data_IF_897645652272
#
_entry.id   IF_897645652272
#
_cell.length_a   1.000
_cell.length_b   1.000
_cell.length_c   1.000
_cell.angle_alpha   90.00
_cell.angle_beta   90.00
_cell.angle_gamma   90.00
#
_symmetry.space_group_name_H-M   'P 1'
#
loop_
_entity.id
_entity.type
_entity.pdbx_description
1 polymer ?
#
# COMPACT_ATOMS: atom_id res chain seq x y z
N UNK A 1 30.08 12.36 -82.01
CA UNK A 1 28.99 11.35 -81.63
C UNK A 1 28.89 11.12 -80.21
N UNK A 2 28.72 11.47 -79.60
CA UNK A 2 28.84 11.28 -77.99
C UNK A 2 27.41 9.92 -77.50
N UNK A 3 27.51 8.96 -76.87
CA UNK A 3 26.75 8.16 -76.04
C UNK A 3 26.65 8.29 -74.90
N UNK A 4 26.04 8.49 -74.20
CA UNK A 4 25.53 8.96 -72.58
C UNK A 4 25.92 7.70 -71.59
N UNK A 5 26.46 7.77 -70.99
CA UNK A 5 26.12 6.70 -69.81
C UNK A 5 24.84 6.79 -68.69
N UNK A 6 24.30 5.90 -68.78
CA UNK A 6 22.94 5.86 -67.75
C UNK A 6 23.00 6.12 -66.39
N UNK A 7 22.03 6.58 -65.62
CA UNK A 7 22.12 7.12 -64.49
C UNK A 7 21.39 5.68 -63.96
N UNK A 8 22.28 5.55 -63.03
CA UNK A 8 21.84 4.34 -61.27
C UNK A 8 21.23 5.35 -60.47
N UNK A 9 19.54 5.35 -60.37
CA UNK A 9 18.95 5.75 -59.23
C UNK A 9 18.97 5.08 -57.79
N UNK A 10 19.92 5.12 -56.95
CA UNK A 10 20.04 4.61 -55.93
C UNK A 10 18.45 4.80 -54.86
N UNK A 11 17.99 4.38 -54.74
CA UNK A 11 16.75 4.20 -53.94
C UNK A 11 17.10 4.04 -52.21
N UNK A 12 17.33 5.00 -51.68
CA UNK A 12 17.54 5.11 -49.84
C UNK A 12 16.22 4.68 -49.23
N UNK A 13 15.45 3.34 -48.89
CA UNK A 13 14.69 2.71 -47.90
C UNK A 13 15.49 3.62 -47.07
N UNK A 14 14.55 4.63 -45.78
CA UNK A 14 14.37 4.96 -45.01
C UNK A 14 13.53 3.76 -43.91
N UNK A 15 14.48 2.67 -43.46
CA UNK A 15 13.50 1.91 -42.50
C UNK A 15 12.90 2.80 -41.20
N UNK A 16 11.61 2.99 -41.35
CA UNK A 16 11.17 3.53 -39.85
C UNK A 16 11.15 2.50 -38.93
N UNK A 17 12.21 2.07 -38.18
CA UNK A 17 12.17 1.37 -36.85
C UNK A 17 10.94 1.92 -36.08
N UNK A 18 9.86 0.88 -36.33
CA UNK A 18 8.93 0.82 -35.45
C UNK A 18 9.58 0.44 -34.01
N UNK A 19 9.52 0.80 -32.98
CA UNK A 19 9.84 0.19 -31.92
C UNK A 19 8.84 -0.44 -31.10
N UNK A 20 8.77 -1.63 -30.90
CA UNK A 20 7.84 -2.31 -30.09
C UNK A 20 7.64 -1.54 -29.09
N UNK A 21 6.20 -1.22 -29.29
CA UNK A 21 5.17 -0.59 -27.93
C UNK A 21 5.06 -1.50 -26.84
N UNK A 22 5.62 -3.09 -26.71
CA UNK A 22 5.69 -3.73 -26.03
C UNK A 22 6.47 -3.63 -24.80
N UNK A 23 7.37 -3.15 -24.85
CA UNK A 23 8.18 -2.65 -23.70
C UNK A 23 7.81 -1.72 -22.82
N UNK A 24 6.60 -1.01 -23.16
CA UNK A 24 5.67 -0.23 -22.44
C UNK A 24 4.92 -0.97 -21.35
N UNK A 25 4.61 -1.91 -21.89
CA UNK A 25 3.41 -3.55 -20.71
C UNK A 25 4.49 -4.12 -19.98
N UNK A 26 5.85 -4.31 -20.12
CA UNK A 26 6.12 -5.13 -19.28
C UNK A 26 5.61 -4.64 -17.70
N UNK A 27 4.94 -5.63 -17.19
CA UNK A 27 4.19 -5.49 -15.72
C UNK A 27 5.39 -4.40 -15.14
N UNK A 28 4.54 -3.32 -14.21
CA UNK A 28 5.25 -2.78 -13.23
C UNK A 28 5.42 -3.83 -11.83
N UNK A 29 6.65 -4.77 -11.93
CA UNK A 29 6.29 -5.96 -10.41
C UNK A 29 6.95 -4.77 -9.67
N UNK A 30 5.86 -5.05 -8.68
CA UNK A 30 6.80 -4.16 -7.36
C UNK A 30 8.05 -4.71 -6.75
N UNK A 31 8.96 -4.02 -5.86
CA UNK A 31 9.95 -4.06 -5.80
C UNK A 31 10.79 -3.89 -7.09
N UNK A 32 10.68 -3.56 -8.27
CA UNK A 32 11.19 -2.71 -9.45
C UNK A 32 11.93 -1.30 -8.59
N UNK A 33 12.98 -1.27 -9.18
CA UNK A 33 13.60 0.74 -9.37
C UNK A 33 14.04 0.40 -8.20
N UNK A 34 14.15 1.96 -7.00
CA UNK A 34 15.51 2.21 -6.24
C UNK A 34 14.39 2.06 -4.73
N UNK A 35 14.50 1.69 -3.85
CA UNK A 35 13.65 1.85 -2.57
C UNK A 35 13.87 3.51 -2.45
N UNK A 36 12.61 4.42 -2.13
CA UNK A 36 12.90 6.12 -1.32
C UNK A 36 12.98 5.25 -0.04
N UNK A 37 13.97 5.28 0.54
CA UNK A 37 14.86 4.91 2.53
C UNK A 37 13.87 5.95 2.81
N UNK A 38 13.87 7.44 2.66
CA UNK A 38 13.64 8.59 3.47
C UNK A 38 12.72 8.07 3.95
N UNK A 39 11.77 7.35 3.16
CA UNK A 39 10.32 6.93 3.73
C UNK A 39 10.41 5.53 4.24
N UNK A 40 10.77 4.75 3.72
CA UNK A 40 10.64 3.05 4.19
C UNK A 40 10.77 3.35 5.31
N UNK A 41 10.39 1.91 6.09
CA UNK A 41 10.71 1.69 7.56
C UNK A 41 11.04 0.12 7.68
N UNK A 42 12.40 -0.48 7.91
CA UNK A 42 12.75 -1.81 8.25
C UNK A 42 12.29 -2.09 9.39
N UNK A 43 11.90 -1.65 10.88
CA UNK A 43 11.54 -1.98 11.79
C UNK A 43 13.38 -2.43 12.66
N UNK A 44 13.89 -2.21 12.23
CA UNK A 44 15.81 -2.76 12.76
C UNK A 44 16.03 -1.69 14.07
N UNK A 45 15.61 -0.80 14.25
CA UNK A 45 16.04 0.46 15.19
C UNK A 45 15.45 -0.38 15.99
N UNK A 46 16.50 -0.57 17.57
CA UNK A 46 15.31 -0.96 19.15
C UNK A 46 14.94 -0.06 19.37
N UNK A 47 15.47 1.28 19.08
CA UNK A 47 14.58 2.57 19.58
C UNK A 47 13.13 2.87 18.88
N UNK A 48 12.69 1.96 17.61
CA UNK A 48 11.90 2.28 17.35
C UNK A 48 10.08 2.59 18.14
N UNK A 49 9.38 2.94 18.40
CA UNK A 49 8.40 3.11 19.33
C UNK A 49 7.09 3.93 18.71
N UNK A 50 6.38 3.65 19.49
CA UNK A 50 4.52 4.53 18.63
C UNK A 50 4.46 5.71 20.18
N UNK A 51 4.17 6.69 19.61
CA UNK A 51 3.62 7.37 20.58
C UNK A 51 2.51 7.94 20.25
N UNK A 52 1.48 7.67 20.78
CA UNK A 52 -0.16 7.46 20.60
C UNK A 52 -1.12 8.43 20.96
N UNK A 53 -0.39 9.36 21.32
CA UNK A 53 -1.24 10.80 21.78
C UNK A 53 -2.58 10.53 21.60
N UNK A 54 -3.11 9.77 23.03
CA UNK A 54 -4.76 9.64 23.08
C UNK A 54 -5.20 10.81 23.21
N UNK A 55 -6.70 10.82 22.77
CA UNK A 55 -7.71 9.82 22.24
C UNK A 55 -7.45 9.68 20.68
N UNK A 56 -8.04 8.96 19.78
CA UNK A 56 -7.26 8.74 18.58
C UNK A 56 -8.63 9.35 17.63
N UNK A 57 -8.33 9.55 16.25
CA UNK A 57 -9.49 10.28 15.43
C UNK A 57 -10.40 9.57 15.04
N UNK A 58 -11.95 9.75 15.15
CA UNK A 58 -12.86 9.32 14.43
C UNK A 58 -13.49 9.71 13.43
N UNK A 59 -13.02 10.83 12.69
CA UNK A 59 -14.24 11.98 11.91
C UNK A 59 -14.76 11.25 11.17
N UNK A 60 -14.48 10.12 10.91
CA UNK A 60 -15.96 9.62 9.66
C UNK A 60 -17.03 9.53 10.57
N UNK A 61 -17.16 8.69 12.16
CA UNK A 61 -17.96 8.22 12.99
C UNK A 61 -19.01 9.41 13.37
N UNK A 62 -18.26 10.65 14.19
CA UNK A 62 -18.23 11.42 15.01
C UNK A 62 -17.66 13.03 14.87
N UNK A 63 -17.08 13.05 13.74
CA UNK A 63 -16.61 14.62 13.17
C UNK A 63 -15.52 15.09 13.84
N UNK A 64 -14.57 14.09 15.05
CA UNK A 64 -13.61 14.81 15.64
C UNK A 64 -12.37 14.30 15.11
N UNK A 65 -11.55 14.91 14.94
CA UNK A 65 -10.18 14.28 14.53
C UNK A 65 -9.08 14.16 15.38
N UNK A 66 -9.15 14.51 16.48
CA UNK A 66 -8.25 14.62 17.83
C UNK A 66 -6.84 14.97 17.44
N UNK A 67 -6.27 16.02 17.80
CA UNK A 67 -4.89 16.61 17.21
C UNK A 67 -3.97 16.59 18.66
N UNK A 68 -3.05 16.20 18.91
CA UNK A 68 -1.84 15.97 17.71
C UNK A 68 -2.01 14.22 17.93
N UNK A 69 -2.23 13.76 16.91
CA UNK A 69 -2.14 12.37 16.11
C UNK A 69 -1.16 11.64 16.87
N UNK A 70 -1.55 10.42 16.63
CA UNK A 70 -0.58 9.47 17.15
C UNK A 70 0.95 8.98 15.90
N UNK A 71 2.16 8.89 16.28
CA UNK A 71 3.13 8.87 15.25
C UNK A 71 4.04 7.68 15.70
N UNK A 72 5.29 7.17 15.14
CA UNK A 72 6.09 6.62 15.16
C UNK A 72 7.01 7.66 15.78
N UNK A 73 8.42 7.11 16.55
CA UNK A 73 9.33 7.57 17.23
C UNK A 73 10.56 8.69 16.09
N UNK A 74 10.22 7.34 14.81
CA UNK A 74 11.23 7.96 13.70
C UNK A 74 10.86 8.99 13.02
N UNK A 75 9.01 9.35 12.56
CA UNK A 75 8.28 10.23 11.91
C UNK A 75 8.00 9.21 10.53
N UNK A 76 8.07 8.16 10.66
CA UNK A 76 7.41 7.39 9.21
C UNK A 76 6.07 7.04 9.43
N UNK A 77 6.06 6.85 10.80
CA UNK A 77 4.01 6.17 11.03
C UNK A 77 3.08 7.19 11.29
N UNK A 78 2.24 7.09 10.59
CA UNK A 78 1.21 7.84 11.85
C UNK A 78 -0.53 7.58 11.54
N UNK A 79 -0.67 7.88 12.28
CA UNK A 79 -2.44 7.68 12.70
C UNK A 79 -3.00 8.54 11.50
N UNK A 80 -4.17 8.02 11.06
CA UNK A 80 -5.75 8.47 10.59
C UNK A 80 -6.38 9.79 11.13
N UNK A 81 -6.86 10.55 10.20
CA UNK A 81 -7.90 11.56 11.11
C UNK A 81 -9.17 10.93 11.56
N UNK A 82 -9.61 10.23 10.23
CA UNK A 82 -10.83 9.64 9.91
C UNK A 82 -11.60 8.45 10.77
N UNK A 83 -10.30 7.39 10.96
CA UNK A 83 -10.72 5.91 11.58
C UNK A 83 -10.09 6.24 12.95
N UNK A 84 -8.90 6.81 13.09
CA UNK A 84 -8.04 6.73 14.19
C UNK A 84 -7.11 5.69 13.29
N UNK A 85 -5.97 5.51 14.41
CA UNK A 85 -4.97 4.86 14.62
C UNK A 85 -5.29 3.30 15.35
N UNK A 86 -4.47 2.13 15.07
CA UNK A 86 -4.23 0.57 16.40
C UNK A 86 -4.43 1.32 17.31
N UNK A 87 -5.06 0.68 18.41
CA UNK A 87 -4.68 0.59 20.11
C UNK A 87 -3.10 -0.09 20.31
N UNK A 88 -2.94 -0.91 19.28
CA UNK A 88 -1.47 -1.82 19.59
C UNK A 88 -0.94 -1.34 18.63
N UNK A 89 0.19 -0.76 18.55
CA UNK A 89 1.42 -0.55 17.30
C UNK A 89 2.63 -0.70 18.09
N UNK A 90 3.34 -1.64 17.55
CA UNK A 90 4.14 -2.26 19.17
C UNK A 90 5.59 -2.78 17.51
N UNK A 91 6.82 -2.28 17.83
CA UNK A 91 7.79 -2.92 17.55
C UNK A 91 8.37 -4.19 18.27
N UNK A 92 7.95 -5.64 17.98
CA UNK A 92 8.09 -6.72 18.10
C UNK A 92 9.50 -8.00 17.19
N UNK A 93 10.21 -8.88 18.03
CA UNK A 93 10.79 -9.46 17.37
C UNK A 93 10.34 -9.91 16.06
N UNK A 94 10.81 -10.28 15.16
CA UNK A 94 11.12 -10.59 13.73
C UNK A 94 10.24 -12.21 13.92
N UNK A 95 8.90 -12.74 13.03
CA UNK A 95 8.65 -13.87 13.52
C UNK A 95 9.59 -15.11 12.52
N UNK A 96 9.64 -16.20 13.03
CA UNK A 96 10.25 -17.22 12.30
C UNK A 96 9.97 -17.42 10.76
N UNK A 97 10.79 -17.58 10.00
CA UNK A 97 10.86 -17.59 8.56
C UNK A 97 10.75 -16.24 8.11
N UNK A 98 10.98 -15.25 8.75
CA UNK A 98 11.06 -13.80 8.00
C UNK A 98 12.50 -13.45 7.34
N UNK A 99 12.61 -12.37 6.65
CA UNK A 99 13.45 -11.94 6.29
C UNK A 99 14.79 -12.09 6.54
N UNK A 100 15.65 -12.70 6.08
CA UNK A 100 17.35 -12.59 6.88
C UNK A 100 17.99 -11.56 7.23
N UNK A 101 17.95 -11.67 8.67
CA UNK A 101 19.00 -10.40 9.27
C UNK A 101 17.55 -9.61 9.91
N UNK A 102 16.45 -9.70 9.88
CA UNK A 102 15.45 -9.11 10.34
C UNK A 102 15.89 -9.03 11.88
N UNK A 103 15.53 -8.04 12.56
CA UNK A 103 15.21 -8.57 13.93
C UNK A 103 14.17 -8.06 14.83
N UNK A 104 13.61 -6.73 13.84
CA UNK A 104 12.69 -6.36 14.32
C UNK A 104 11.16 -6.19 13.13
N UNK A 105 10.20 -6.11 13.85
CA UNK A 105 9.09 -6.31 12.84
C UNK A 105 8.05 -5.32 13.62
N UNK A 106 6.70 -5.07 12.58
CA UNK A 106 5.63 -4.16 13.38
C UNK A 106 4.22 -4.67 13.70
N UNK A 107 4.26 -5.16 15.13
CA UNK A 107 2.44 -5.71 15.29
C UNK A 107 1.43 -4.42 15.52
N UNK A 108 0.73 -4.86 14.66
CA UNK A 108 -0.33 -3.89 14.28
C UNK A 108 -2.19 -5.10 14.91
N UNK A 109 -2.52 -4.18 15.83
CA UNK A 109 -4.01 -4.69 16.78
C UNK A 109 -5.13 -3.69 16.91
N UNK A 110 -6.19 -3.66 16.97
CA UNK A 110 -7.35 -2.88 17.70
C UNK A 110 -8.20 -3.80 18.71
N UNK A 111 -8.79 -3.21 19.64
CA UNK A 111 -9.28 -3.54 20.79
C UNK A 111 -10.82 -2.49 20.51
N UNK A 112 -10.68 -1.13 20.40
CA UNK A 112 -11.40 -0.38 20.00
C UNK A 112 -11.90 0.28 19.08
N UNK A 113 -12.27 0.11 17.52
CA UNK A 113 -12.15 0.23 16.46
C UNK A 113 -12.98 1.53 16.17
N UNK A 114 -13.05 2.49 15.70
CA UNK A 114 -14.04 3.86 15.60
C UNK A 114 -13.49 4.44 16.43
N UNK A 115 -14.69 5.14 17.78
CA UNK A 115 -15.01 5.97 18.69
C UNK A 115 -14.09 5.50 20.15
N UNK A 116 -13.04 6.13 20.27
CA UNK A 116 -11.75 5.77 21.81
C UNK A 116 -12.87 5.22 22.69
N UNK A 117 -12.43 3.97 23.02
CA UNK A 117 -13.02 3.39 24.39
C UNK A 117 -14.46 3.42 24.23
N UNK A 118 -15.25 3.43 22.49
CA UNK A 118 -16.71 3.07 22.81
C UNK A 118 -16.73 1.75 21.98
N UNK A 119 -17.16 0.75 22.49
CA UNK A 119 -17.71 -0.39 21.93
C UNK A 119 -19.04 -0.66 21.24
N UNK A 120 -19.18 -0.37 20.42
CA UNK A 120 -20.47 -0.41 19.45
C UNK A 120 -21.28 -1.74 18.89
N UNK A 121 -20.55 -2.97 19.13
CA UNK A 121 -20.52 -4.13 18.14
C UNK A 121 -20.44 -3.98 16.98
N UNK A 122 -20.29 -2.94 16.22
CA UNK A 122 -20.61 -2.85 14.87
C UNK A 122 -18.91 -2.94 14.23
N UNK A 123 -18.56 -4.01 13.42
CA UNK A 123 -17.18 -3.51 12.62
C UNK A 123 -16.82 -2.41 12.11
N UNK A 124 -15.82 -2.33 12.67
CA UNK A 124 -15.00 -0.82 12.34
C UNK A 124 -13.45 -0.99 11.95
N UNK A 125 -12.78 -0.42 11.37
CA UNK A 125 -11.38 -0.35 11.44
C UNK A 125 -10.48 0.53 11.70
N UNK A 126 -9.36 0.63 12.00
CA UNK A 126 -8.47 1.52 12.37
C UNK A 126 -7.12 1.86 11.09
N UNK A 127 -6.79 2.78 10.81
CA UNK A 127 -5.99 2.99 9.84
C UNK A 127 -4.54 3.35 10.39
N UNK A 128 -3.21 2.60 10.04
CA UNK A 128 -1.99 3.31 9.91
C UNK A 128 -1.04 3.52 9.06
N UNK A 129 -0.64 4.90 8.69
CA UNK A 129 0.10 5.43 7.64
C UNK A 129 1.45 5.89 7.06
N UNK A 130 1.92 4.83 6.68
CA UNK A 130 3.54 5.20 6.46
C UNK A 130 3.29 6.83 5.43
N UNK A 131 4.04 7.84 6.11
CA UNK A 131 4.06 8.95 5.68
C UNK A 131 5.23 9.33 4.30
N UNK A 132 4.84 9.06 3.67
CA UNK A 132 5.09 9.58 2.49
C UNK A 132 5.00 10.51 1.63
N UNK A 133 3.73 11.07 2.00
CA UNK A 133 3.92 12.80 1.41
C UNK A 133 4.35 13.75 2.30
N UNK A 134 4.27 13.68 3.52
CA UNK A 134 4.45 14.53 4.62
C UNK A 134 5.54 14.28 4.64
N UNK A 135 6.41 13.99 4.76
CA UNK A 135 8.17 13.51 4.41
C UNK A 135 8.97 14.15 3.46
N UNK A 136 8.20 13.25 2.38
CA UNK A 136 8.94 14.11 0.74
C UNK A 136 7.95 15.89 0.52
N UNK A 137 7.14 16.08 0.81
CA UNK A 137 6.15 17.30 1.28
C UNK A 137 5.84 17.11 -0.77
N UNK A 138 5.36 16.38 -1.07
CA UNK A 138 5.15 15.91 -1.91
C UNK A 138 4.32 14.55 -2.70
N UNK A 139 3.35 14.48 -3.75
CA UNK A 139 3.16 13.02 -3.86
C UNK A 139 4.20 12.66 -5.01
N UNK A 140 4.17 11.44 -5.07
CA UNK A 140 5.13 10.69 -6.20
C UNK A 140 4.39 10.79 -7.84
N UNK A 141 3.92 11.42 -8.78
CA UNK A 141 3.91 10.88 -9.97
C UNK A 141 3.74 9.60 -10.58
N UNK A 142 2.69 8.70 -10.83
CA UNK A 142 2.96 7.37 -11.29
C UNK A 142 4.08 7.26 -12.80
N UNK A 143 4.60 8.69 -13.29
CA UNK A 143 5.71 8.35 -14.06
C UNK A 143 6.72 8.17 -13.58
N UNK A 144 7.44 8.37 -12.02
CA UNK A 144 8.13 7.61 -11.83
C UNK A 144 8.23 6.58 -11.43
N UNK A 145 7.53 5.55 -11.77
CA UNK A 145 6.24 3.80 -11.24
C UNK A 145 6.57 3.78 -10.08
N UNK A 146 6.17 4.15 -9.32
CA UNK A 146 6.15 4.09 -7.74
C UNK A 146 5.30 2.81 -7.68
N UNK A 147 6.21 2.01 -6.78
CA UNK A 147 5.17 0.47 -6.64
C UNK A 147 5.97 0.66 -4.71
N UNK A 148 5.30 -0.24 -3.99
CA UNK A 148 5.12 -1.04 -2.96
C UNK A 148 5.28 -2.20 -2.70
N UNK A 149 5.70 -2.89 -1.36
CA UNK A 149 6.13 -4.41 -1.15
C UNK A 149 6.04 -4.42 0.58
N UNK A 150 5.10 -4.90 1.19
CA UNK A 150 5.21 -5.10 2.09
C UNK A 150 5.20 -6.88 2.44
N UNK A 151 6.10 -7.31 3.65
CA UNK A 151 5.72 -8.54 3.98
C UNK A 151 4.84 -8.68 5.40
N UNK A 152 3.81 -9.98 5.29
CA UNK A 152 3.04 -9.70 6.35
C UNK A 152 2.68 -11.23 6.68
N UNK A 153 3.03 -10.92 8.15
CA UNK A 153 2.92 -12.61 8.95
C UNK A 153 1.55 -13.02 9.18
N UNK A 154 0.91 -13.53 8.74
CA UNK A 154 -0.39 -14.21 9.17
C UNK A 154 -0.24 -15.20 10.13
N UNK A 155 -0.86 -14.97 11.52
CA UNK A 155 -0.99 -15.74 11.87
C UNK A 155 -2.14 -17.26 11.86
N UNK A 156 -1.76 -17.94 12.99
CA UNK A 156 -2.44 -19.62 12.83
C UNK A 156 -4.28 -18.73 12.96
N UNK A 157 -4.87 -19.39 12.14
CA UNK A 157 -6.42 -19.27 12.12
C UNK A 157 -7.37 -19.04 13.49
N UNK A 158 -6.69 -19.82 14.38
CA UNK A 158 -7.11 -19.84 16.07
C UNK A 158 -6.78 -18.39 16.99
N UNK A 159 -6.01 -17.68 16.25
CA UNK A 159 -5.33 -16.79 16.84
C UNK A 159 -6.13 -15.36 15.98
N UNK A 160 -7.05 -15.71 15.12
CA UNK A 160 -7.88 -14.58 14.53
C UNK A 160 -9.27 -14.78 15.12
N UNK A 161 -9.73 -13.07 14.83
CA UNK A 161 -11.09 -12.73 15.15
C UNK A 161 -11.97 -13.76 14.87
N UNK A 162 -13.36 -14.41 15.54
CA UNK A 162 -13.84 -15.39 14.90
C UNK A 162 -15.20 -14.50 14.25
N UNK A 163 -15.06 -13.56 13.67
CA UNK A 163 -15.69 -13.14 12.52
C UNK A 163 -16.04 -13.01 11.26
N UNK A 164 -16.71 -12.99 10.66
CA UNK A 164 -16.38 -12.94 8.80
C UNK A 164 -16.38 -11.98 8.17
N UNK A 165 -15.47 -11.66 7.19
CA UNK A 165 -14.88 -9.95 6.46
C UNK A 165 -13.86 -10.29 6.71
N UNK A 166 -12.95 -8.78 6.24
CA UNK A 166 -11.88 -8.07 6.38
C UNK A 166 -11.28 -8.00 8.24
N UNK A 167 -10.16 -8.69 7.55
CA UNK A 167 -9.15 -8.67 9.05
C UNK A 167 -8.23 -7.61 8.99
N UNK A 168 -7.26 -7.93 8.20
CA UNK A 168 -6.20 -6.95 7.33
C UNK A 168 -6.22 -6.40 6.09
N UNK A 169 -5.99 -4.56 5.75
CA UNK A 169 -5.87 -4.63 4.73
C UNK A 169 -4.11 -4.27 4.14
N UNK A 170 -4.23 -4.12 2.93
CA UNK A 170 -2.86 -3.22 2.69
C UNK A 170 -3.20 -2.12 1.73
N UNK A 171 -3.00 -0.97 1.35
CA UNK A 171 -3.66 0.11 0.62
C UNK A 171 -2.84 1.31 0.42
N UNK A 172 -3.42 2.03 -0.43
CA UNK A 172 -2.40 2.86 -0.61
C UNK A 172 -3.61 3.92 -0.86
N UNK A 173 -3.08 5.41 -0.53
CA UNK A 173 -3.85 6.77 -0.85
C UNK A 173 -3.66 7.08 -2.55
N UNK A 174 -3.59 7.51 -3.25
CA UNK A 174 -3.80 7.78 -4.33
C UNK A 174 -5.01 8.99 -4.80
N UNK A 175 -4.52 9.60 -5.91
CA UNK A 175 -4.82 10.89 -6.45
C UNK A 175 -5.34 10.88 -7.70
N UNK A 176 -6.43 10.60 -8.71
CA UNK A 176 -6.56 10.45 -9.96
C UNK A 176 -7.95 11.59 -10.67
N UNK A 177 -8.19 10.97 -11.86
CA UNK A 177 -9.46 11.25 -12.57
C UNK A 177 -10.05 10.30 -12.99
N UNK A 178 -11.89 10.56 -12.83
CA UNK A 178 -12.55 9.80 -13.64
C UNK A 178 -12.58 9.86 -14.74
N UNK A 179 -12.99 9.00 -15.93
CA UNK A 179 -13.52 9.37 -17.13
C UNK A 179 -14.76 10.22 -17.18
N UNK A 180 -15.61 9.85 -16.36
CA UNK A 180 -17.29 11.21 -16.42
C UNK A 180 -16.96 12.21 -16.15
N UNK A 181 -15.32 12.59 -15.53
CA UNK A 181 -15.54 14.12 -15.14
C UNK A 181 -14.25 14.23 -14.85
N UNK A 182 -13.53 14.75 -16.26
CA UNK A 182 -12.30 14.79 -17.10
C UNK A 182 -11.68 16.16 -16.69
N UNK A 183 -10.34 16.43 -15.62
CA UNK A 183 -9.99 17.62 -15.57
C UNK A 183 -10.15 17.51 -13.37
N UNK A 184 -10.89 16.81 -13.29
CA UNK A 184 -11.07 16.60 -11.52
C UNK A 184 -10.45 15.52 -10.89
N UNK A 185 -9.37 15.80 -10.20
CA UNK A 185 -8.31 15.15 -9.78
C UNK A 185 -8.63 15.17 -8.15
N UNK A 186 -9.21 13.89 -8.05
CA UNK A 186 -9.77 13.11 -6.25
C UNK A 186 -9.14 12.64 -6.14
N UNK A 187 -9.01 12.39 -4.47
CA UNK A 187 -8.28 11.14 -3.40
C UNK A 187 -9.24 10.12 -3.74
N UNK A 188 -8.43 8.78 -3.63
CA UNK A 188 -9.12 7.77 -3.50
C UNK A 188 -8.59 6.52 -2.74
N UNK A 189 -8.60 5.26 -2.37
CA UNK A 189 -7.79 4.65 -1.78
C UNK A 189 -8.02 2.84 -2.33
N UNK A 190 -7.48 3.06 -3.15
CA UNK A 190 -7.56 1.27 -3.65
C UNK A 190 -6.88 0.32 -2.44
N UNK A 191 -6.81 -0.89 -2.62
CA UNK A 191 -5.98 -1.77 -1.84
C UNK A 191 -6.43 -2.95 -2.28
N UNK A 192 -6.19 -4.09 -1.17
CA UNK A 192 -6.29 -5.12 -0.75
C UNK A 192 -6.45 -5.76 0.44
N UNK A 193 -7.53 -6.80 0.84
CA UNK A 193 -7.72 -7.15 2.26
C UNK A 193 -7.75 -8.70 2.38
N UNK A 194 -6.91 -9.09 3.03
CA UNK A 194 -7.09 -10.89 3.82
C UNK A 194 -8.59 -10.82 4.44
N UNK A 195 -9.67 -11.40 4.09
CA UNK A 195 -11.00 -12.26 4.62
C UNK A 195 -11.48 -13.21 5.05
N UNK A 196 -11.51 -13.07 5.74
CA UNK A 196 -11.92 -14.28 6.90
C UNK A 196 -13.44 -15.01 6.31
N UNK A 197 -13.53 -15.88 6.26
CA UNK A 197 -14.79 -16.65 6.33
C UNK A 197 -15.61 -17.79 7.09
N UNK A 198 -15.47 -17.87 8.19
CA UNK A 198 -16.49 -19.03 9.42
C UNK A 198 -16.83 -19.81 8.95
N UNK A 199 -16.34 -21.27 9.37
CA UNK A 199 -17.55 -21.98 9.18
C UNK A 199 -19.11 -21.61 9.29
N UNK A 200 -19.81 -22.35 8.56
CA UNK A 200 -21.33 -22.31 8.25
C UNK A 200 -21.62 -23.86 7.45
N UNK A 201 -23.22 -23.93 7.98
CA UNK A 201 -24.04 -25.06 7.56
C UNK A 201 -23.63 -25.38 6.46
N UNK A 202 -23.84 -24.05 5.49
CA UNK A 202 -23.75 -24.01 3.83
C UNK A 202 -21.82 -24.36 3.40
N UNK A 203 -21.00 -23.81 4.15
CA UNK A 203 -19.59 -24.00 3.87
C UNK A 203 -19.12 -24.41 5.01
N UNK A 204 -18.75 -25.34 5.29
CA UNK A 204 -18.33 -26.46 6.64
C UNK A 204 -16.85 -26.35 6.66
N UNK A 205 -15.91 -25.00 6.12
CA UNK A 205 -15.11 -25.18 6.51
C UNK A 205 -14.78 -23.78 6.83
N UNK A 206 -13.74 -23.30 7.44
CA UNK A 206 -13.59 -21.89 7.52
C UNK A 206 -11.97 -21.35 5.75
N UNK A 207 -12.19 -20.35 5.29
CA UNK A 207 -11.96 -19.86 4.14
C UNK A 207 -11.46 -18.58 4.64
N UNK A 208 -10.02 -18.76 3.75
CA UNK A 208 -9.40 -16.70 4.06
C UNK A 208 -9.40 -16.62 2.32
N UNK A 209 -9.69 -15.27 2.35
CA UNK A 209 -9.19 -14.94 0.25
C UNK A 209 -8.23 -13.86 0.77
N UNK A 210 -7.71 -13.27 -0.21
CA UNK A 210 -7.54 -11.82 -0.65
C UNK A 210 -8.21 -11.48 -1.65
N UNK A 211 -9.24 -10.34 -1.16
CA UNK A 211 -9.82 -9.72 -1.75
C UNK A 211 -9.45 -8.31 -2.32
N UNK A 212 -9.38 -7.66 -3.34
CA UNK A 212 -9.22 -6.37 -4.17
C UNK A 212 -10.43 -5.47 -4.20
N UNK A 213 -9.94 -4.68 -3.56
CA UNK A 213 -10.87 -3.72 -3.46
C UNK A 213 -11.01 -2.85 -4.97
N UNK A 214 -12.38 -2.64 -4.76
CA UNK A 214 -12.57 -1.70 -5.99
C UNK A 214 -12.34 -1.78 -7.37
N UNK A 215 -13.47 -2.57 -7.92
CA UNK A 215 -12.98 -3.31 -9.37
C UNK A 215 -13.53 -1.95 -10.00
N UNK A 216 -13.64 -1.71 -11.28
CA UNK A 216 -13.75 -0.78 -12.16
C UNK A 216 -15.35 -0.27 -11.98
N UNK A 217 -16.13 -1.17 -11.49
CA UNK A 217 -17.60 -0.88 -11.28
C UNK A 217 -17.60 -0.56 -9.43
N UNK A 218 -16.46 -0.38 -9.02
CA UNK A 218 -16.12 0.25 -7.52
C UNK A 218 -16.70 -1.18 -6.45
N UNK A 219 -17.07 -2.14 -6.73
CA UNK A 219 -17.10 -3.44 -5.78
C UNK A 219 -15.71 -4.01 -5.67
N UNK A 220 -15.77 -4.77 -4.40
CA UNK A 220 -14.62 -5.91 -3.98
C UNK A 220 -15.03 -6.63 -4.39
N UNK A 221 -13.74 -7.76 -4.68
CA UNK A 221 -14.01 -9.37 -5.23
C UNK A 221 -13.00 -10.51 -4.54
N UNK A 222 -13.37 -11.77 -4.36
CA UNK A 222 -12.20 -12.37 -3.81
C UNK A 222 -10.97 -12.77 -4.84
N UNK A 223 -10.00 -11.94 -5.05
CA UNK A 223 -9.03 -12.69 -6.01
C UNK A 223 -8.20 -13.70 -5.78
N UNK A 224 -8.02 -14.30 -4.69
CA UNK A 224 -6.51 -15.08 -4.62
C UNK A 224 -7.27 -16.06 -2.98
N UNK A 225 -7.47 -17.46 -3.22
CA UNK A 225 -7.58 -18.01 -2.19
C UNK A 225 -6.49 -18.52 -1.45
N UNK A 226 -6.47 -18.17 -0.13
CA UNK A 226 -5.41 -18.48 1.01
C UNK A 226 -5.25 -19.83 1.33
N UNK A 227 -4.32 -20.66 0.90
CA UNK A 227 -4.70 -22.02 1.39
C UNK A 227 -3.34 -22.12 2.82
N UNK A 228 -2.83 -20.95 3.28
CA UNK A 228 -1.70 -21.66 4.32
C UNK A 228 -1.18 -20.30 4.99
N UNK A 229 -1.13 -20.08 6.08
CA UNK A 229 -1.24 -19.25 7.30
C UNK A 229 0.98 -18.92 7.00
N UNK A 230 1.44 -17.97 7.82
CA UNK A 230 2.74 -17.76 7.88
C UNK A 230 2.75 -16.33 7.22
N UNK A 231 4.25 -16.04 6.26
CA UNK A 231 4.43 -14.97 5.73
C UNK A 231 3.82 -15.03 4.33
N UNK A 232 3.58 -13.65 3.87
CA UNK A 232 3.16 -13.35 2.30
C UNK A 232 3.64 -12.02 2.06
N UNK A 233 4.22 -12.02 1.22
CA UNK A 233 5.08 -10.87 0.64
C UNK A 233 3.35 -10.74 -0.32
N UNK A 234 2.80 -9.13 -0.18
CA UNK A 234 1.81 -8.17 -0.71
C UNK A 234 3.07 -6.74 -1.43
N UNK A 235 2.25 -6.66 -2.60
CA UNK A 235 2.43 -5.72 -3.47
C UNK A 235 1.18 -4.96 -4.48
N UNK A 236 1.70 -3.85 -4.19
CA UNK A 236 1.42 -2.72 -5.41
C UNK A 236 1.61 -1.85 -6.01
N UNK A 237 1.44 -2.53 -7.90
CA UNK A 237 2.02 -1.05 -8.26
C UNK A 237 1.22 -0.19 -9.08
N UNK A 238 2.03 1.45 -9.43
CA UNK A 238 0.93 2.40 -9.99
C UNK A 238 1.52 2.73 -11.62
N UNK A 239 1.18 2.16 -12.67
CA UNK A 239 1.46 2.66 -14.09
C UNK A 239 1.46 4.02 -14.23
N UNK A 240 2.43 4.09 -15.72
CA UNK A 240 2.12 5.82 -16.12
C UNK A 240 0.86 5.74 -16.71
N UNK A 241 0.15 4.52 -17.66
CA UNK A 241 -1.46 4.95 -17.92
C UNK A 241 -2.50 4.88 -17.06
N UNK A 242 -1.73 4.95 -15.10
CA UNK A 242 -2.90 4.95 -14.39
C UNK A 242 -3.28 4.00 -13.52
N UNK A 243 -3.21 2.19 -14.27
CA UNK A 243 -3.30 1.17 -14.11
C UNK A 243 -2.91 1.06 -12.65
N UNK A 244 -3.28 0.32 -11.67
CA UNK A 244 -2.73 -0.72 -10.65
C UNK A 244 -3.06 -2.04 -10.35
N UNK A 245 -1.76 -2.33 -10.45
CA UNK A 245 -1.38 -4.30 -9.97
C UNK A 245 -1.78 -4.34 -8.63
N UNK A 246 -1.82 -5.37 -8.58
CA UNK A 246 -1.92 -6.23 -7.17
C UNK A 246 -1.52 -7.39 -7.61
N UNK A 247 -0.22 -7.77 -6.37
CA UNK A 247 0.11 -8.94 -6.03
C UNK A 247 -0.15 -9.02 -4.87
N UNK A 248 0.15 -11.28 -4.65
CA UNK A 248 0.87 -11.55 -3.86
C UNK A 248 1.05 -13.06 -3.38
N UNK A 249 2.06 -13.08 -2.52
CA UNK A 249 2.26 -14.46 -3.02
C UNK A 249 2.88 -15.20 -1.47
N UNK A 250 2.40 -16.77 -1.11
CA UNK A 250 3.08 -16.91 0.09
C UNK A 250 5.08 -16.55 0.26
N UNK A 251 5.29 -17.04 1.22
CA UNK A 251 6.82 -16.76 1.60
C UNK A 251 7.02 -15.64 1.72
N UNK A 252 8.24 -15.06 2.44
CA UNK A 252 8.91 -13.68 2.28
C UNK A 252 9.88 -13.40 0.52
N UNK A 253 9.78 -14.23 -0.55
CA UNK A 253 10.59 -13.95 -1.51
C UNK A 253 9.81 -12.75 -2.26
N UNK A 254 11.03 -11.92 -3.26
CA UNK A 254 10.31 -10.99 -4.29
C UNK A 254 9.40 -11.60 -4.49
N UNK A 255 8.43 -10.32 -5.10
CA UNK A 255 7.37 -10.55 -6.57
C UNK A 255 7.77 -10.82 -8.03
N UNK A 256 7.04 -11.40 -8.58
CA UNK A 256 7.09 -11.96 -9.57
C UNK A 256 6.10 -11.17 -10.74
N UNK A 257 6.24 -11.42 -12.05
CA UNK A 257 4.62 -10.90 -12.48
C UNK A 257 4.03 -11.70 -12.52
N UNK A 258 4.12 -13.33 -12.71
CA UNK A 258 3.54 -14.38 -11.81
C UNK A 258 2.26 -13.95 -10.74
N UNK A 259 3.22 -13.36 -9.96
CA UNK A 259 1.96 -13.08 -8.46
C UNK A 259 1.08 -11.88 -8.64
N UNK A 260 0.86 -11.30 -9.67
CA UNK A 260 -0.36 -10.66 -10.32
C UNK A 260 -1.13 -11.28 -10.24
N UNK A 261 -2.27 -10.58 -9.27
CA UNK A 261 -3.81 -11.38 -8.53
C UNK A 261 -4.50 -10.03 -9.18
N UNK A 262 -4.43 -8.91 -9.71
CA UNK A 262 -5.18 -8.15 -10.13
C UNK A 262 -5.08 -6.88 -10.88
N UNK A 263 -5.60 -6.55 -11.75
CA UNK A 263 -5.16 -5.33 -12.87
C UNK A 263 -6.08 -4.69 -13.08
N UNK A 264 -6.37 -2.65 -12.49
CA UNK A 264 -7.56 -2.70 -13.07
C UNK A 264 -7.11 -0.67 -12.42
N UNK A 265 -8.43 0.19 -13.05
CA UNK A 265 -8.86 1.56 -12.24
C UNK A 265 -9.59 1.38 -11.66
N UNK A 266 -8.58 1.39 -10.83
CA UNK A 266 -9.68 1.32 -9.30
C UNK A 266 -10.81 2.48 -9.28
N UNK A 267 -12.20 1.82 -9.34
CA UNK A 267 -13.62 2.61 -9.11
C UNK A 267 -13.45 3.58 -10.43
N UNK A 268 -13.05 2.92 -11.45
CA UNK A 268 -12.59 4.03 -12.54
C UNK A 268 -11.98 5.11 -12.91
N UNK A 269 -11.25 5.16 -11.80
CA UNK A 269 -10.08 6.26 -11.77
C UNK A 269 -8.60 5.93 -12.64
N UNK A 270 -8.49 6.98 -13.37
CA UNK A 270 -6.87 6.68 -13.94
C UNK A 270 -6.44 7.17 -13.05
N UNK A 271 -5.34 6.69 -11.68
CA UNK A 271 -4.16 6.94 -11.04
C UNK A 271 -3.23 8.12 -12.01
N UNK A 272 -2.96 9.35 -11.03
CA UNK A 272 -1.87 10.51 -11.60
C UNK A 272 -0.97 10.38 -10.31
N UNK A 273 -1.18 10.19 -9.49
CA UNK A 273 -0.43 10.13 -8.09
C UNK A 273 -0.21 9.21 -7.03
N UNK A 274 0.47 8.64 -6.93
CA UNK A 274 0.77 7.73 -4.91
C UNK A 274 0.80 8.80 -3.97
N UNK A 275 0.45 8.53 -3.10
CA UNK A 275 0.16 9.70 -1.93
C UNK A 275 0.90 8.91 -0.95
N UNK A 276 0.35 8.12 -0.25
CA UNK A 276 0.86 6.82 1.12
C UNK A 276 0.51 5.76 1.12
N UNK A 277 1.46 4.88 1.30
CA UNK A 277 0.50 3.63 1.93
C UNK A 277 0.10 3.44 3.02
N UNK A 278 -0.81 2.49 3.28
CA UNK A 278 -1.45 2.71 4.84
C UNK A 278 -1.69 1.16 4.85
N UNK A 279 -1.99 0.67 6.16
CA UNK A 279 -2.46 -0.56 6.79
C UNK A 279 -3.70 -0.50 7.57
N UNK A 280 -4.87 -1.38 7.09
CA UNK A 280 -5.74 -1.39 8.28
C UNK A 280 -6.10 -2.63 8.98
N UNK A 281 -6.69 -2.20 10.03
CA UNK A 281 -6.69 -3.48 11.34
C UNK A 281 -8.16 -3.33 10.91
N UNK A 282 -8.99 -4.57 11.54
CA UNK A 282 -10.61 -4.22 12.10
C UNK A 282 -10.42 -5.30 12.75
N UNK A 283 -11.47 -4.94 13.61
CA UNK A 283 -12.58 -5.60 14.82
C UNK A 283 -13.77 -5.19 14.89
N UNK A 284 -14.52 -6.39 15.42
CA UNK A 284 -15.87 -6.41 15.72
C UNK A 284 -16.58 -5.26 16.14
N UNK A 285 -15.63 -4.05 17.33
CA UNK A 285 -15.65 -3.48 18.11
C UNK A 285 -16.61 -3.52 19.39
N UNK A 286 -16.82 -4.77 20.16
CA UNK A 286 -17.55 -5.35 21.02
C UNK A 286 -17.22 -5.07 22.29
N UNK A 287 -15.70 -3.85 22.85
CA UNK A 287 -15.26 -4.05 23.51
C UNK A 287 -14.70 -4.72 24.86
N UNK A 288 -14.80 -5.64 23.93
CA UNK A 288 -14.29 -7.12 24.34
C UNK A 288 -13.47 -8.02 24.06
N UNK A 289 -12.96 -8.31 22.81
CA UNK A 289 -12.18 -9.61 22.01
C UNK A 289 -11.62 -8.62 21.17
N UNK A 290 -10.13 -8.33 21.21
CA UNK A 290 -8.98 -7.73 20.18
C UNK A 290 -9.44 -8.04 18.59
N UNK A 291 -8.73 -7.54 18.13
CA UNK A 291 -8.60 -7.96 16.69
C UNK A 291 -7.46 -9.22 16.13
N UNK A 292 -7.27 -9.63 15.28
CA UNK A 292 -6.42 -10.62 14.48
C UNK A 292 -4.85 -9.72 14.85
N UNK A 293 -3.78 -10.24 15.79
CA UNK A 293 -2.53 -9.72 15.68
C UNK A 293 -1.79 -9.58 14.38
N UNK A 294 -1.90 -8.50 13.40
CA UNK A 294 -0.97 -8.95 12.47
C UNK A 294 0.25 -8.34 12.63
N UNK A 295 1.64 -8.98 11.63
CA UNK A 295 2.48 -8.74 11.72
C UNK A 295 3.00 -7.87 10.83
N UNK A 296 3.25 -6.66 10.35
CA UNK A 296 4.14 -6.56 9.23
C UNK A 296 5.75 -6.37 9.28
N UNK A 297 6.66 -6.80 8.05
CA UNK A 297 7.67 -6.10 7.98
C UNK A 297 8.38 -5.51 6.53
N UNK A 298 9.53 -4.74 6.30
CA UNK A 298 10.01 -3.89 5.44
C UNK A 298 8.62 -3.51 4.36
N UNK A 299 8.14 -2.56 5.37
CA UNK A 299 7.41 -2.20 3.97
C UNK A 299 8.16 -1.05 3.32
N UNK A 300 8.42 -1.14 2.10
CA UNK A 300 9.38 -0.87 1.47
C UNK A 300 8.16 0.14 0.08
N UNK A 301 8.87 1.35 -0.70
CA UNK A 301 8.22 2.19 -1.23
C UNK A 301 9.55 2.45 -2.54
N UNK A 302 9.27 2.22 -3.61
CA UNK A 302 9.95 2.09 -4.71
C UNK A 302 9.29 3.41 -5.60
N UNK A 303 10.82 3.73 -6.47
CA UNK A 303 10.71 4.51 -7.87
C UNK A 303 11.35 4.91 -8.25
N UNK A 304 11.50 5.27 -10.07
CA UNK A 304 12.50 5.09 -10.65
C UNK A 304 13.58 5.92 -10.27
N UNK A 305 13.57 6.61 -9.47
CA UNK A 305 14.46 8.42 -9.41
C UNK A 305 14.11 8.66 -8.02
N UNK A 306 14.35 7.94 -7.07
CA UNK A 306 13.93 8.53 -5.67
C UNK A 306 15.10 9.60 -5.36
N UNK A 307 16.46 9.75 -5.50
CA UNK A 307 17.52 10.91 -5.18
C UNK A 307 16.50 12.28 -5.53
N UNK A 308 15.95 12.36 -6.95
CA UNK A 308 15.36 14.22 -7.10
C UNK A 308 13.64 14.36 -5.92
N UNK A 309 13.46 12.33 -5.88
CA UNK A 309 12.83 12.80 -4.92
C UNK A 309 12.65 13.57 -3.32
N UNK A 310 13.67 13.20 -2.87
CA UNK A 310 14.58 13.16 -1.58
C UNK A 310 15.06 14.50 -1.62
N UNK A 311 16.07 14.60 -2.26
CA UNK A 311 17.20 15.88 -2.34
C UNK A 311 15.90 17.54 -2.43
N UNK A 312 14.57 17.25 -3.16
CA UNK A 312 13.88 18.22 -3.08
C UNK A 312 13.24 18.19 -1.68
N UNK A 313 12.70 17.53 -0.85
CA UNK A 313 12.49 17.55 0.65
C UNK A 313 13.34 17.94 1.49
N UNK A 314 14.44 17.46 1.62
CA UNK A 314 15.94 17.75 2.14
C UNK A 314 15.77 19.39 1.97
N UNK A 315 15.93 20.05 0.85
CA UNK A 315 16.34 21.43 0.54
C UNK A 315 15.50 22.30 1.29
N UNK A 316 13.88 21.93 1.18
CA UNK A 316 12.76 22.26 1.92
C UNK A 316 13.13 22.86 3.41
N UNK A 317 13.23 21.38 3.98
CA UNK A 317 13.54 21.45 5.52
C UNK A 317 14.50 22.51 5.52
N UNK A 318 15.48 22.45 5.04
CA UNK A 318 16.99 23.60 5.35
C UNK A 318 16.53 24.60 5.21
N UNK A 319 15.37 25.73 4.37
CA UNK A 319 14.95 26.39 4.31
C UNK A 319 14.18 26.78 4.84
N UNK A 320 12.99 25.95 5.33
CA UNK A 320 12.08 26.53 6.75
C UNK A 320 13.12 26.40 8.75
N UNK A 321 13.66 25.66 8.35
CA UNK A 321 14.35 25.87 9.63
C UNK A 321 15.11 27.23 9.52
N UNK A 322 16.05 27.66 8.18
CA UNK A 322 16.71 29.01 8.46
C UNK A 322 15.80 30.24 8.45
N UNK A 323 14.50 30.21 7.97
CA UNK A 323 13.59 31.09 8.13
C UNK A 323 12.81 30.88 9.89
N UNK A 324 13.17 30.04 10.48
CA UNK A 324 12.65 30.07 11.94
C UNK A 324 13.77 30.82 12.84
N UNK A 325 15.13 30.90 12.15
CA UNK A 325 15.73 31.66 13.30
C UNK A 325 15.53 32.83 12.65
#
# INVERSE_FOLDING_TARGET
MQISPSRHAAFVFSALILLPQAALAAGLVPGTGRPVDYVCDDFEDEAWGYNYNLPKGSADVDKKMRSPLGRSTNNRWYEGTDRGGPDFVKRVPTPEGGLEGSLGSLMVASHFTGIPNRGNNQRSQDDLFLNVDGRLGRYIPVNQRPNLVVRVFMPELDQWEQHSGSSFGLRATVRGVKADKPGETEPYWPGMFFNYYRATRRRPNDEVWIAVRGRESGADYKALKVEQTGWWTLGMSFTPDGRIHYYARPGIEDLTEGDRIASHYAYGFQCHYFINLFVDVFSQNDGRNGSTPWIIDDPTVYASNPEILVQRAQKRGTQQQRRRR
#
